data_IF_853992393333
#
_entry.id   IF_853992393333
#
_cell.length_a   1.000
_cell.length_b   1.000
_cell.length_c   1.000
_cell.angle_alpha   90.00
_cell.angle_beta   90.00
_cell.angle_gamma   90.00
#
_symmetry.space_group_name_H-M   'P 1'
#
loop_
_entity.id
_entity.type
_entity.pdbx_description
1 polymer ?
#
# COMPACT_ATOMS: atom_id res chain seq x y z
N UNK A 1 7.80 -2.05 -1.51
CA UNK A 1 7.08 -0.37 -1.41
C UNK A 1 6.16 0.20 -0.91
N UNK A 2 6.68 1.39 -0.55
CA UNK A 2 5.35 2.03 0.84
C UNK A 2 4.71 2.59 0.18
N UNK A 3 3.38 3.06 0.64
CA UNK A 3 2.34 4.14 0.13
C UNK A 3 1.85 3.94 1.37
N UNK A 4 0.69 5.53 0.97
CA UNK A 4 -0.17 6.26 1.83
C UNK A 4 -1.43 5.41 1.61
N UNK A 5 -2.67 5.27 2.46
CA UNK A 5 -3.71 5.67 2.30
C UNK A 5 -4.61 6.75 2.70
N UNK A 6 -5.33 6.72 1.99
CA UNK A 6 -6.30 8.17 2.46
C UNK A 6 -7.73 8.37 1.79
N UNK A 7 -8.54 8.62 2.57
CA UNK A 7 -10.05 8.71 2.18
C UNK A 7 -10.15 9.60 0.99
N UNK A 8 -9.52 10.81 0.91
CA UNK A 8 -9.34 11.52 -0.18
C UNK A 8 -8.01 12.22 -0.40
N UNK A 9 -7.78 12.82 -1.89
CA UNK A 9 -6.61 12.85 -2.14
C UNK A 9 -6.20 13.77 -1.73
N UNK A 10 -4.69 13.30 -1.06
CA UNK A 10 -4.10 14.99 -0.96
C UNK A 10 -2.53 14.99 -1.82
N UNK A 11 -1.83 15.95 -1.22
CA UNK A 11 -0.67 16.29 -1.73
C UNK A 11 0.56 15.69 -1.69
N UNK A 12 0.85 14.47 -2.34
CA UNK A 12 2.33 13.67 -1.71
C UNK A 12 2.52 12.85 -2.87
N UNK A 13 3.89 12.86 -3.08
CA UNK A 13 4.93 12.37 -4.50
C UNK A 13 4.48 10.49 -4.12
N UNK A 14 4.26 9.97 -2.46
CA UNK A 14 4.37 8.93 -2.65
C UNK A 14 2.98 8.16 -3.67
N UNK A 15 2.89 6.74 -3.52
CA UNK A 15 2.12 5.40 -4.11
C UNK A 15 0.67 6.47 -3.30
N UNK A 16 -0.26 6.70 -3.49
CA UNK A 16 -1.21 6.82 -2.63
C UNK A 16 -3.08 6.15 -3.23
N UNK A 17 -3.14 4.87 -1.88
CA UNK A 17 -4.10 4.09 -2.26
C UNK A 17 -5.73 5.33 -1.54
N UNK A 18 -6.63 5.57 -2.84
CA UNK A 18 -7.67 6.34 -2.31
C UNK A 18 -8.90 5.59 -2.90
N UNK A 19 -10.35 5.32 -2.39
CA UNK A 19 -11.28 5.01 -2.24
C UNK A 19 -12.12 5.79 -3.81
N UNK A 20 -11.42 5.56 -5.09
CA UNK A 20 -12.00 6.25 -5.88
C UNK A 20 -12.12 5.87 -7.49
N UNK A 21 -12.29 5.56 -8.39
CA UNK A 21 -12.77 4.94 -9.26
C UNK A 21 -11.82 5.15 -10.39
N UNK A 22 -10.82 6.46 -10.67
CA UNK A 22 -10.25 7.08 -11.75
C UNK A 22 -8.99 7.52 -10.85
N UNK A 23 -7.42 6.90 -11.38
CA UNK A 23 -6.34 7.41 -10.92
C UNK A 23 -5.82 8.87 -11.82
N UNK A 24 -6.48 9.83 -11.00
CA UNK A 24 -6.56 11.37 -11.87
C UNK A 24 -4.92 11.60 -11.68
N UNK A 25 -3.75 10.84 -10.78
CA UNK A 25 -2.42 11.19 -10.85
C UNK A 25 -1.66 9.77 -10.79
N UNK A 26 -0.29 9.98 -11.28
CA UNK A 26 0.49 8.82 -11.70
C UNK A 26 0.50 7.76 -10.35
N UNK A 27 0.33 8.68 -9.22
CA UNK A 27 0.79 8.16 -7.73
C UNK A 27 -0.34 7.91 -7.59
N UNK A 28 -1.36 7.69 -7.74
CA UNK A 28 -2.84 7.70 -7.43
C UNK A 28 -3.57 6.07 -7.88
N UNK A 29 -3.36 5.56 -7.19
CA UNK A 29 -4.03 3.79 -6.99
C UNK A 29 -5.28 4.08 -6.36
N UNK A 30 -6.40 3.74 -7.52
CA UNK A 30 -7.45 3.49 -7.13
C UNK A 30 -8.01 1.99 -6.36
N UNK A 31 -9.00 2.79 -5.30
CA UNK A 31 -9.20 1.50 -4.34
C UNK A 31 -10.23 1.14 -4.67
N UNK A 32 -11.36 -0.02 -5.64
CA UNK A 32 -12.29 0.02 -5.92
C UNK A 32 -13.25 -0.73 -5.33
N UNK A 33 -14.45 -0.75 -4.77
CA UNK A 33 -15.43 -2.22 -4.57
C UNK A 33 -15.87 -3.33 -5.81
N UNK A 34 -17.10 -3.66 -5.69
CA UNK A 34 -17.21 -4.58 -6.70
C UNK A 34 -18.13 -4.32 -8.18
N UNK A 35 -18.54 -2.81 -8.05
CA UNK A 35 -18.70 -1.59 -9.08
C UNK A 35 -17.94 -1.77 -10.12
N UNK A 36 -18.65 -2.79 -10.99
CA UNK A 36 -18.01 -3.16 -12.51
C UNK A 36 -17.99 -1.72 -13.23
N UNK A 37 -18.99 -0.44 -13.60
CA UNK A 37 -18.19 0.73 -13.80
C UNK A 37 -16.86 1.41 -13.26
N UNK A 38 -17.25 1.22 -11.71
CA UNK A 38 -15.84 1.94 -10.90
C UNK A 38 -14.73 1.00 -11.72
N UNK A 39 -14.60 -0.42 -11.68
CA UNK A 39 -13.53 -0.60 -12.08
C UNK A 39 -13.33 -0.77 -13.31
N UNK A 40 -14.11 -0.85 -14.65
CA UNK A 40 -13.60 -0.46 -15.77
C UNK A 40 -12.99 0.46 -15.58
N UNK A 41 -13.60 1.94 -15.31
CA UNK A 41 -13.15 3.49 -15.09
C UNK A 41 -11.83 3.22 -14.72
N UNK A 42 -11.49 2.40 -13.32
CA UNK A 42 -9.94 2.56 -12.39
C UNK A 42 -8.89 1.53 -13.46
N UNK A 43 -9.61 0.57 -14.05
CA UNK A 43 -8.30 -0.09 -14.97
C UNK A 43 -8.21 0.78 -16.38
N UNK A 44 -9.11 1.71 -16.77
CA UNK A 44 -8.52 2.87 -17.84
C UNK A 44 -8.00 3.48 -17.35
N UNK A 45 -7.98 4.05 -16.56
CA UNK A 45 -7.28 5.03 -15.57
C UNK A 45 -6.13 4.81 -15.09
N UNK A 46 -5.62 3.47 -14.67
CA UNK A 46 -4.75 2.91 -14.14
C UNK A 46 -3.26 3.26 -14.49
N UNK A 47 -2.23 3.87 -13.59
CA UNK A 47 -0.67 4.00 -14.61
C UNK A 47 0.14 2.44 -13.80
N UNK A 48 -0.23 2.46 -12.59
CA UNK A 48 0.71 1.71 -12.34
C UNK A 48 0.29 0.32 -11.15
N UNK A 49 -1.11 0.61 -10.54
CA UNK A 49 -1.60 -0.47 -9.88
C UNK A 49 -3.51 -0.17 -9.70
N UNK A 50 -4.08 -1.00 -9.44
CA UNK A 50 -5.72 -0.80 -8.93
C UNK A 50 -6.09 -1.98 -7.39
N UNK A 51 -6.45 -1.04 -6.47
CA UNK A 51 -6.49 -2.44 -5.46
C UNK A 51 -8.38 -2.63 -6.01
N UNK A 52 -8.75 -3.87 -5.83
CA UNK A 52 -10.11 -4.52 -5.54
C UNK A 52 -10.50 -4.93 -4.16
N UNK A 53 -11.16 -4.24 -3.53
CA UNK A 53 -11.92 -5.15 -2.61
C UNK A 53 -12.94 -5.55 -2.76
N UNK A 54 -12.67 -7.38 -3.04
CA UNK A 54 -13.65 -8.34 -3.50
C UNK A 54 -13.24 -9.68 -3.04
N UNK A 55 -14.63 -10.24 -2.54
CA UNK A 55 -14.10 -11.67 -2.33
C UNK A 55 -14.68 -12.86 -4.33
N UNK A 56 -14.66 -12.33 -4.93
CA UNK A 56 -14.76 -12.75 -6.26
C UNK A 56 -13.78 -12.86 -7.20
N UNK A 57 -13.55 -14.08 -7.15
CA UNK A 57 -12.32 -14.75 -8.02
C UNK A 57 -12.49 -14.46 -9.27
N UNK A 58 -14.06 -14.18 -10.11
CA UNK A 58 -13.98 -13.63 -11.23
C UNK A 58 -13.67 -12.31 -11.78
N UNK A 59 -13.99 -11.41 -11.03
CA UNK A 59 -13.62 -10.10 -11.07
C UNK A 59 -12.12 -9.59 -10.62
N UNK A 60 -11.44 -10.60 -9.64
CA UNK A 60 -9.86 -10.13 -9.90
C UNK A 60 -9.53 -10.51 -11.06
N UNK A 61 -9.42 -12.46 -12.04
CA UNK A 61 -9.48 -12.59 -13.24
C UNK A 61 -9.71 -11.61 -14.42
N UNK A 62 -10.89 -10.49 -14.35
CA UNK A 62 -11.47 -10.14 -15.19
C UNK A 62 -10.55 -8.67 -15.23
N UNK A 63 -10.26 -8.33 -14.11
CA UNK A 63 -9.26 -6.96 -14.21
C UNK A 63 -7.76 -7.50 -14.83
N UNK A 64 -7.17 -8.35 -14.00
CA UNK A 64 -5.88 -9.12 -14.76
C UNK A 64 -6.38 -9.66 -16.30
N UNK A 65 -7.12 -9.39 -17.00
CA UNK A 65 -6.51 -9.81 -18.46
C UNK A 65 -7.12 -8.41 -19.11
N UNK A 66 -8.22 -7.62 -18.50
CA UNK A 66 -8.30 -6.61 -18.98
C UNK A 66 -6.93 -5.57 -18.87
N UNK A 67 -6.48 -5.67 -17.97
CA UNK A 67 -5.04 -4.73 -17.87
C UNK A 67 -4.06 -5.73 -17.22
N UNK A 68 -3.21 -6.21 -18.35
CA UNK A 68 -2.10 -7.46 -18.32
C UNK A 68 -0.78 -6.78 -17.55
N UNK A 69 -1.08 -5.29 -17.97
CA UNK A 69 0.22 -4.31 -17.82
C UNK A 69 0.13 -3.65 -16.28
N UNK A 70 -1.07 -3.66 -15.25
CA UNK A 70 -0.92 -3.00 -14.29
C UNK A 70 -0.95 -4.41 -13.21
N UNK A 71 -0.51 -3.66 -11.76
CA UNK A 71 -0.57 -4.78 -10.74
C UNK A 71 -1.78 -4.26 -10.05
N UNK A 72 -2.60 -5.89 -9.46
CA UNK A 72 -3.71 -5.70 -9.49
C UNK A 72 -3.77 -6.38 -7.47
N UNK A 73 -3.58 -5.31 -6.76
CA UNK A 73 -3.88 -5.66 -5.18
C UNK A 73 -4.95 -5.95 -4.82
N UNK A 74 -5.57 -6.92 -4.49
CA UNK A 74 -6.53 -7.38 -4.14
C UNK A 74 -7.25 -7.91 -2.34
N UNK A 75 -7.94 -6.72 -1.63
CA UNK A 75 -8.45 -7.33 -0.64
C UNK A 75 -9.63 -7.76 -0.06
N UNK A 76 -9.90 -9.14 0.23
CA UNK A 76 -10.89 -9.72 0.79
C UNK A 76 -10.35 -11.24 0.50
N UNK A 77 -9.16 -11.60 -0.49
CA UNK A 77 -8.59 -12.64 -1.44
C UNK A 77 -7.06 -12.86 -0.62
N UNK A 78 -6.99 -14.14 -0.19
CA UNK A 78 -5.02 -14.36 -0.51
C UNK A 78 -4.96 -14.75 -1.31
N UNK A 79 -4.99 -14.37 -2.48
CA UNK A 79 -4.75 -14.62 -4.25
C UNK A 79 -3.35 -14.52 -4.43
N UNK A 80 -2.28 -15.27 -5.10
CA UNK A 80 -1.51 -14.27 -5.77
C UNK A 80 -1.10 -14.91 -7.27
N UNK A 81 -0.85 -13.98 -8.03
CA UNK A 81 -0.47 -14.44 -9.32
C UNK A 81 0.95 -13.61 -10.06
N UNK A 82 1.52 -13.50 -11.10
CA UNK A 82 3.06 -12.69 -11.64
C UNK A 82 2.25 -11.28 -10.78
N UNK A 83 1.18 -10.96 -11.45
CA UNK A 83 0.43 -9.15 -11.52
C UNK A 83 -0.51 -9.15 -10.52
N UNK A 84 -0.93 -10.32 -10.22
CA UNK A 84 -2.10 -10.38 -8.89
C UNK A 84 -1.27 -10.66 -7.57
N UNK A 85 -1.61 -9.48 -6.49
CA UNK A 85 -1.19 -9.44 -5.18
C UNK A 85 -1.99 -9.57 -4.01
N UNK A 86 -2.43 -9.90 -2.87
CA UNK A 86 -3.11 -10.01 -2.22
C UNK A 86 -2.99 -8.76 -0.96
N UNK A 87 -3.65 -7.84 -0.68
CA UNK A 87 -3.91 -6.78 0.05
C UNK A 87 -4.73 -7.29 1.22
N UNK A 88 -3.61 -7.31 2.05
CA UNK A 88 -3.36 -7.93 4.02
C UNK A 88 -3.94 -7.24 4.95
N UNK A 89 -4.15 -7.29 5.83
CA UNK A 89 -4.32 -6.95 6.98
C UNK A 89 -3.29 -7.56 7.84
N UNK A 90 -2.52 -6.71 8.80
CA UNK A 90 -1.89 -7.18 9.94
C UNK A 90 -1.85 -8.26 11.09
N UNK A 91 -1.03 -8.92 10.61
CA UNK A 91 -1.03 -10.67 11.65
C UNK A 91 -2.13 -11.10 10.79
N UNK A 92 -1.91 -11.26 9.20
CA UNK A 92 -1.92 -12.32 8.32
C UNK A 92 -0.13 -12.72 7.98
N UNK A 93 -0.63 -14.17 8.26
CA UNK A 93 0.64 -15.35 8.01
C UNK A 93 0.90 -15.71 6.44
N UNK A 94 0.87 -14.53 5.58
CA UNK A 94 0.71 -14.33 3.85
C UNK A 94 1.81 -13.23 3.72
N UNK A 95 2.80 -13.98 2.24
CA UNK A 95 3.13 -12.79 1.74
C UNK A 95 2.54 -12.00 0.63
N UNK A 96 2.79 -10.92 0.62
CA UNK A 96 1.30 -9.57 0.10
C UNK A 96 1.66 -8.29 0.33
N UNK A 97 1.23 -7.15 0.59
CA UNK A 97 0.86 -6.11 0.09
C UNK A 97 0.31 -6.10 2.08
N UNK A 98 0.23 -4.77 2.58
CA UNK A 98 -0.29 -4.66 4.23
C UNK A 98 -0.91 -3.12 3.88
N UNK A 99 -1.99 -3.48 4.65
CA UNK A 99 -3.09 -1.93 4.51
C UNK A 99 -2.76 -1.67 6.23
N UNK A 100 -2.02 -0.77 6.57
CA UNK A 100 -1.53 -0.52 8.50
C UNK A 100 -2.46 0.81 8.84
N UNK A 101 -3.00 0.62 9.63
CA UNK A 101 -4.13 1.65 10.06
C UNK A 101 -3.21 2.09 11.58
N UNK A 102 -2.15 1.85 11.93
CA UNK A 102 -1.46 2.38 12.96
C UNK A 102 -0.20 1.93 13.06
N UNK A 103 0.44 2.50 13.88
CA UNK A 103 1.83 2.10 14.44
C UNK A 103 2.02 0.86 14.81
N UNK A 104 1.29 0.60 16.06
CA UNK A 104 1.11 -0.99 16.57
C UNK A 104 1.06 -1.77 15.93
N UNK A 105 0.46 -1.74 14.25
CA UNK A 105 -0.32 -2.75 13.64
C UNK A 105 1.24 -3.35 13.25
N UNK A 106 2.20 -2.40 12.91
CA UNK A 106 3.15 -3.06 12.08
C UNK A 106 4.25 -4.00 12.61
N UNK A 107 4.12 -4.20 14.05
CA UNK A 107 4.88 -5.28 15.06
C UNK A 107 4.04 -6.40 14.93
N UNK A 108 3.12 -6.24 14.55
CA UNK A 108 1.89 -7.60 13.88
C UNK A 108 2.55 -7.99 12.34
N UNK A 109 2.97 -7.38 11.62
CA UNK A 109 3.62 -8.01 10.29
C UNK A 109 5.19 -8.63 10.78
N UNK A 110 5.46 -9.81 9.81
CA UNK A 110 6.77 -9.85 9.68
C UNK A 110 7.12 -9.80 8.45
N UNK A 111 8.49 -8.86 8.22
CA UNK A 111 8.73 -8.01 7.58
C UNK A 111 9.78 -8.84 6.46
N UNK A 112 9.97 -10.10 6.77
CA UNK A 112 10.05 -11.06 5.79
C UNK A 112 8.72 -11.69 4.55
N UNK A 113 7.14 -10.95 5.30
CA UNK A 113 6.53 -11.27 4.39
C UNK A 113 5.80 -10.28 3.58
N UNK A 114 6.48 -9.02 4.04
CA UNK A 114 5.73 -7.73 3.52
C UNK A 114 6.45 -7.89 2.16
N UNK A 115 5.70 -7.77 1.06
CA UNK A 115 6.08 -7.01 -0.35
C UNK A 115 6.47 -5.40 -0.80
N UNK A 116 4.87 -5.08 0.66
CA UNK A 116 5.09 -3.48 0.42
C UNK A 116 3.91 -2.70 1.71
N UNK A 117 3.41 -1.77 2.04
CA UNK A 117 2.87 -1.01 2.74
C UNK A 117 2.47 0.26 2.37
N UNK A 118 0.60 -0.05 3.02
CA UNK A 118 -0.10 1.40 2.86
C UNK A 118 -0.49 1.68 4.07
N UNK A 119 0.63 2.79 4.07
CA UNK A 119 0.13 3.21 5.47
C UNK A 119 -1.33 4.39 5.58
N UNK A 120 -1.75 4.37 6.82
CA UNK A 120 -2.95 5.00 7.19
C UNK A 120 -2.50 6.60 6.75
N UNK A 121 -2.74 7.72 6.41
CA UNK A 121 -2.75 9.13 6.30
C UNK A 121 -2.80 10.07 7.47
N UNK A 122 -3.93 9.18 8.06
CA UNK A 122 -4.30 10.05 9.08
C UNK A 122 -3.58 9.96 10.63
N UNK A 123 -2.92 8.57 10.37
CA UNK A 123 -2.43 7.81 11.55
C UNK A 123 -0.88 7.88 11.41
N UNK A 124 -0.34 7.83 10.19
CA UNK A 124 0.90 7.98 10.28
C UNK A 124 1.64 9.70 9.76
N UNK A 125 2.70 10.07 10.79
CA UNK A 125 3.25 11.32 10.33
C UNK A 125 4.02 11.19 8.55
N UNK A 126 3.26 12.17 8.12
CA UNK A 126 3.72 12.18 6.33
C UNK A 126 5.34 12.69 6.76
N UNK A 127 6.09 13.18 7.36
CA UNK A 127 7.61 13.66 7.13
C UNK A 127 7.95 12.70 7.52
N UNK A 128 7.48 11.70 8.96
CA UNK A 128 8.30 10.49 8.96
C UNK A 128 8.43 9.59 7.58
N UNK A 129 6.92 9.18 7.15
CA UNK A 129 7.15 8.13 5.95
C UNK A 129 7.93 8.95 5.02
N UNK A 130 8.17 9.96 4.72
CA UNK A 130 9.21 10.37 3.61
C UNK A 130 10.78 10.15 4.48
N UNK A 131 10.58 10.25 5.48
CA UNK A 131 12.58 10.46 6.04
C UNK A 131 12.70 8.57 6.14
N UNK A 132 11.55 7.01 6.55
CA UNK A 132 11.84 6.52 6.00
C UNK A 132 12.18 5.90 4.60
N UNK A 133 11.66 6.49 3.80
CA UNK A 133 11.60 6.43 2.51
C UNK A 133 12.58 7.08 1.86
N UNK A 134 12.99 7.97 2.20
CA UNK A 134 14.59 8.51 1.84
C UNK A 134 15.88 7.36 2.38
N UNK A 135 15.55 6.62 3.13
CA UNK A 135 16.69 5.69 3.91
C UNK A 135 17.66 6.49 4.90
N UNK A 136 16.79 8.21 5.64
CA UNK A 136 17.28 9.01 6.55
C UNK A 136 16.60 7.99 7.93
N UNK A 137 15.96 7.49 7.88
CA UNK A 137 15.75 6.79 9.17
C UNK A 137 16.56 5.73 10.03
N UNK A 138 17.75 6.16 10.43
CA UNK A 138 18.12 4.77 11.10
C UNK A 138 17.81 4.01 12.60
N UNK A 139 18.08 2.79 12.42
CA UNK A 139 17.49 1.99 13.90
C UNK A 139 18.99 1.89 14.49
N UNK A 140 19.18 1.88 15.76
CA UNK A 140 20.11 1.67 15.94
C UNK A 140 20.27 0.04 16.57
N UNK A 141 21.55 -0.80 16.10
CA UNK A 141 21.83 -2.07 16.15
C UNK A 141 21.10 -2.59 15.06
N UNK A 142 21.37 -1.83 13.98
CA UNK A 142 20.13 -2.42 12.86
C UNK A 142 21.64 -2.22 11.45
N UNK A 143 22.17 -3.44 11.09
CA UNK A 143 22.89 -2.93 9.93
C UNK A 143 22.09 -3.26 8.63
N UNK A 144 21.05 -3.92 8.35
CA UNK A 144 20.45 -4.49 7.45
C UNK A 144 18.88 -4.32 7.76
N UNK A 145 18.27 -3.58 7.80
CA UNK A 145 16.91 -3.24 7.92
C UNK A 145 15.93 -3.04 7.71
N UNK A 146 14.63 -3.88 7.02
CA UNK A 146 13.51 -4.01 5.78
C UNK A 146 12.76 -2.51 6.20
N UNK A 147 11.90 -3.03 5.86
CA UNK A 147 11.03 -0.94 5.85
C UNK A 147 10.00 -1.32 6.63
N UNK A 148 9.35 -2.49 6.79
CA UNK A 148 9.13 -2.82 8.59
C UNK A 148 9.57 -2.50 9.64
N UNK A 149 10.57 -2.60 9.80
CA UNK A 149 11.66 -2.36 10.43
C UNK A 149 12.15 -1.08 10.84
N UNK A 150 12.08 -0.21 10.07
CA UNK A 150 12.63 1.08 10.00
C UNK A 150 11.47 1.98 10.37
N UNK A 151 10.26 1.59 10.18
CA UNK A 151 9.11 2.00 10.51
C UNK A 151 8.61 1.77 11.93
N UNK A 152 8.99 0.54 12.68
CA UNK A 152 8.79 0.60 13.94
C UNK A 152 9.40 1.19 14.96
N UNK A 153 11.16 1.41 14.06
CA UNK A 153 11.77 1.72 14.77
C UNK A 153 11.48 2.80 15.33
N UNK A 154 12.24 3.61 16.60
CA UNK A 154 12.28 4.79 17.23
C UNK A 154 13.15 5.45 16.62
N UNK A 155 13.24 6.23 15.37
CA UNK A 155 14.11 6.79 14.57
C UNK A 155 14.45 8.02 15.73
N UNK A 156 15.75 7.95 16.46
CA UNK A 156 15.80 8.99 17.35
C UNK A 156 15.42 10.65 16.98
N UNK A 157 15.54 11.30 17.89
CA UNK A 157 14.86 12.63 17.79
C UNK A 157 16.27 13.61 16.97
N UNK A 158 15.65 13.89 15.81
CA UNK A 158 16.40 14.98 14.83
C UNK A 158 15.77 15.60 14.31
N UNK A 159 14.01 15.46 14.54
CA UNK A 159 13.07 16.67 13.80
C UNK A 159 12.76 17.58 14.97
N UNK A 160 13.89 17.88 16.06
CA UNK A 160 13.61 18.91 16.85
C UNK A 160 14.79 20.39 16.37
N UNK A 161 14.91 20.59 15.12
CA UNK A 161 15.83 21.99 15.02
C UNK A 161 15.73 22.19 13.48
N UNK A 162 15.23 23.37 12.88
CA UNK A 162 14.60 24.81 13.71
C UNK A 162 13.52 25.12 13.36
#
# INVERSE_FOLDING_TARGET
MIGLYAEKIIRTDLPLLVPICEAVKPNVIPYVDDDLACLVEALRSAYSAVALRTKNKVAVRLAAEIRPDVLILVDGLAIRGRRVKPLLRPGAAARGYYLVESREELRRIDGALAEGLFLNADSFDQTWVEEALRGRLKCDGCSTCGPVDLLVCNAYREVEVV
#
